data_IF_051278073264
#
_entry.id   IF_051278073264
#
_cell.length_a   1.000
_cell.length_b   1.000
_cell.length_c   1.000
_cell.angle_alpha   90.00
_cell.angle_beta   90.00
_cell.angle_gamma   90.00
#
_symmetry.space_group_name_H-M   'P 1'
#
loop_
_entity.id
_entity.type
_entity.pdbx_description
1 polymer ?
#
# COMPACT_ATOMS: atom_id res chain seq x y z
N UNK A 1 -18.98 12.18 -11.66
CA UNK A 1 -19.04 13.46 -12.89
C UNK A 1 -19.05 14.68 -12.18
N UNK A 2 -17.74 15.33 -11.82
CA UNK A 2 -17.81 16.64 -11.84
C UNK A 2 -17.75 17.96 -12.56
N UNK A 3 -18.81 18.06 -13.02
CA UNK A 3 -18.70 19.67 -13.90
C UNK A 3 -17.71 20.86 -13.44
N UNK A 4 -16.81 21.08 -13.77
CA UNK A 4 -15.68 22.32 -13.51
C UNK A 4 -17.04 23.43 -14.64
N UNK A 5 -17.03 24.08 -13.78
CA UNK A 5 -17.84 25.19 -14.47
C UNK A 5 -16.58 26.16 -15.01
N UNK A 6 -16.73 26.54 -16.15
CA UNK A 6 -15.10 27.35 -16.64
C UNK A 6 -14.69 28.65 -15.88
N UNK A 7 -15.39 29.39 -14.75
CA UNK A 7 -14.63 30.35 -14.01
C UNK A 7 -14.35 29.41 -12.56
N UNK A 8 -13.97 28.53 -12.00
CA UNK A 8 -13.69 28.31 -10.52
C UNK A 8 -12.53 27.17 -11.12
N UNK A 9 -11.77 28.04 -10.43
CA UNK A 9 -10.25 27.88 -10.38
C UNK A 9 -9.84 27.30 -8.88
N UNK A 10 -9.93 25.86 -8.84
CA UNK A 10 -9.59 25.42 -7.49
C UNK A 10 -7.90 24.93 -7.53
N UNK A 11 -6.96 25.62 -7.03
CA UNK A 11 -5.78 25.58 -6.28
C UNK A 11 -5.86 24.38 -5.26
N UNK A 12 -5.02 23.36 -5.69
CA UNK A 12 -4.46 22.12 -4.47
C UNK A 12 -3.46 22.33 -3.90
N UNK A 13 -3.09 23.30 -3.00
CA UNK A 13 -1.73 23.45 -2.31
C UNK A 13 -1.17 22.41 -1.48
N UNK A 14 -1.38 21.13 -1.50
CA UNK A 14 -0.91 20.09 -1.14
C UNK A 14 -2.13 18.93 -1.04
N UNK A 15 -2.24 18.41 -2.41
CA UNK A 15 -3.13 17.26 -2.89
C UNK A 15 -2.30 16.13 -2.07
N UNK A 16 -2.92 15.41 -1.57
CA UNK A 16 -3.06 14.27 -1.04
C UNK A 16 -4.02 13.11 -1.93
N UNK A 17 -2.95 12.25 -2.66
CA UNK A 17 -3.92 11.07 -3.43
C UNK A 17 -3.65 10.00 -3.37
N UNK A 18 -4.08 8.97 -3.19
CA UNK A 18 -4.23 7.17 -3.25
C UNK A 18 -5.44 7.02 -4.05
N UNK A 19 -4.60 6.16 -4.95
CA UNK A 19 -5.39 5.46 -6.27
C UNK A 19 -5.12 4.09 -5.99
N UNK A 20 -6.48 3.24 -5.72
CA UNK A 20 -6.48 2.01 -5.76
C UNK A 20 -7.24 1.40 -7.42
N UNK A 21 -6.25 0.70 -8.19
CA UNK A 21 -6.69 -0.11 -9.62
C UNK A 21 -7.40 -1.07 -9.19
N UNK A 22 -8.16 -1.96 -10.16
CA UNK A 22 -8.37 -3.22 -10.38
C UNK A 22 -8.20 -3.52 -11.62
N UNK A 23 -7.50 -4.61 -12.17
CA UNK A 23 -7.45 -5.06 -13.72
C UNK A 23 -7.05 -6.47 -14.21
N UNK A 24 -7.23 -6.69 -15.43
CA UNK A 24 -7.08 -8.17 -15.53
C UNK A 24 -5.29 -7.66 -16.57
N UNK A 25 -4.81 -9.12 -15.71
CA UNK A 25 -2.78 -8.90 -16.53
C UNK A 25 -3.18 -8.23 -18.17
N UNK A 26 -4.20 -8.64 -18.97
CA UNK A 26 -4.26 -7.77 -20.53
C UNK A 26 -4.50 -6.78 -20.58
N UNK A 27 -5.22 -6.09 -19.12
CA UNK A 27 -5.61 -4.60 -19.58
C UNK A 27 -4.45 -4.01 -19.10
N UNK A 28 -3.20 -4.34 -18.34
CA UNK A 28 -2.28 -3.79 -17.65
C UNK A 28 -1.00 -2.84 -18.46
N UNK A 29 -0.94 -3.84 -19.94
CA UNK A 29 -0.11 -2.86 -20.82
C UNK A 29 -0.99 -1.58 -21.11
N UNK A 30 -2.32 -1.57 -21.71
CA UNK A 30 -2.67 -0.76 -22.16
C UNK A 30 -3.26 0.44 -20.84
N UNK A 31 -2.87 0.29 -20.05
CA UNK A 31 -3.14 1.48 -18.78
C UNK A 31 -1.34 1.40 -18.55
N UNK A 32 -0.89 1.07 -18.73
CA UNK A 32 0.49 1.61 -18.59
C UNK A 32 1.53 1.37 -19.46
N UNK A 33 1.41 1.78 -20.69
CA UNK A 33 2.18 1.63 -21.68
C UNK A 33 3.65 2.36 -21.32
N UNK A 34 4.56 1.65 -22.36
CA UNK A 34 6.02 1.96 -22.51
C UNK A 34 6.26 3.61 -22.09
N UNK A 35 6.09 4.13 -22.44
CA UNK A 35 6.01 5.82 -22.52
C UNK A 35 5.65 6.14 -20.86
N UNK A 36 4.61 5.61 -20.34
CA UNK A 36 4.27 5.95 -18.69
C UNK A 36 5.24 5.00 -17.75
N UNK A 37 6.22 3.63 -17.78
CA UNK A 37 7.43 3.15 -17.44
C UNK A 37 8.36 4.50 -17.63
N UNK A 38 8.61 4.88 -19.23
CA UNK A 38 10.28 5.87 -19.31
C UNK A 38 9.59 7.23 -18.53
N UNK A 39 8.51 7.59 -18.13
CA UNK A 39 8.07 8.69 -17.34
C UNK A 39 7.95 8.78 -15.83
N UNK A 40 7.98 7.32 -15.60
CA UNK A 40 8.61 7.03 -14.05
C UNK A 40 6.82 7.04 -13.54
N UNK A 41 5.93 7.44 -14.39
CA UNK A 41 4.34 6.85 -13.79
C UNK A 41 4.27 5.43 -13.14
N UNK A 42 4.59 4.23 -14.03
CA UNK A 42 4.55 3.18 -13.45
C UNK A 42 5.20 2.84 -12.31
N UNK A 43 6.57 3.17 -11.75
CA UNK A 43 7.28 3.38 -10.89
C UNK A 43 6.67 3.96 -9.58
N UNK A 44 5.45 4.52 -9.27
CA UNK A 44 4.45 4.95 -8.48
C UNK A 44 3.32 4.01 -8.44
N UNK A 45 3.38 2.93 -8.76
CA UNK A 45 2.06 2.22 -8.47
C UNK A 45 2.75 1.08 -7.97
N UNK A 46 2.47 0.31 -6.76
CA UNK A 46 2.56 -1.22 -6.23
C UNK A 46 1.49 -2.21 -7.06
N UNK A 47 2.27 -3.14 -7.91
CA UNK A 47 1.73 -4.35 -8.38
C UNK A 47 1.20 -5.48 -7.72
N UNK A 48 -0.13 -5.58 -7.63
CA UNK A 48 -0.01 -7.20 -6.58
C UNK A 48 -0.77 -7.61 -7.54
N UNK A 49 0.10 -8.69 -8.24
CA UNK A 49 -0.44 -9.89 -8.62
C UNK A 49 -1.18 -10.90 -7.73
N UNK A 50 -2.58 -11.02 -7.99
CA UNK A 50 -3.11 -12.24 -7.16
C UNK A 50 -2.55 -13.36 -8.24
N UNK A 51 -2.27 -14.55 -7.02
CA UNK A 51 -2.40 -16.04 -7.86
C UNK A 51 -2.90 -16.34 -7.96
N UNK A 52 -3.30 -17.39 -9.13
CA UNK A 52 -3.98 -18.38 -9.82
C UNK A 52 -4.72 -18.47 -9.12
N UNK A 53 -5.81 -18.69 -7.86
CA UNK A 53 -6.18 -19.48 -7.63
C UNK A 53 -6.92 -20.65 -8.13
N UNK A 54 -6.74 -22.10 -7.79
CA UNK A 54 -7.15 -23.38 -8.50
C UNK A 54 -8.69 -22.74 -9.12
N UNK A 55 -9.08 -22.79 -10.30
CA UNK A 55 -10.36 -22.97 -11.15
C UNK A 55 -11.01 -23.70 -10.54
N UNK A 56 -11.55 -23.66 -9.33
CA UNK A 56 -12.95 -24.45 -8.84
C UNK A 56 -13.99 -24.01 -8.93
N UNK A 57 -15.19 -24.38 -9.44
CA UNK A 57 -16.64 -23.38 -9.30
C UNK A 57 -16.71 -23.92 -7.81
N UNK A 58 -16.81 -22.93 -7.33
CA UNK A 58 -17.17 -22.68 -5.70
C UNK A 58 -18.90 -23.35 -5.81
N UNK A 59 -19.08 -23.98 -4.67
CA UNK A 59 -21.30 -24.10 -4.54
C UNK A 59 -21.27 -22.73 -4.08
N UNK A 60 -22.12 -22.09 -4.34
CA UNK A 60 -23.03 -21.07 -4.61
C UNK A 60 -23.88 -21.29 -3.83
N UNK A 61 -24.38 -22.14 -3.16
CA UNK A 61 -25.46 -22.86 -2.47
C UNK A 61 -25.01 -22.78 -1.04
N UNK A 62 -24.19 -22.90 -1.03
CA UNK A 62 -23.11 -23.14 0.51
C UNK A 62 -23.54 -21.59 1.28
N UNK A 63 -23.92 -21.08 1.77
CA UNK A 63 -23.92 -19.99 2.65
C UNK A 63 -22.93 -20.24 3.46
N UNK A 64 -22.23 -19.00 3.58
CA UNK A 64 -21.51 -18.57 4.88
C UNK A 64 -22.29 -18.26 5.98
N UNK A 65 -21.90 -19.11 6.99
CA UNK A 65 -22.45 -18.59 8.55
C UNK A 65 -22.56 -17.65 9.35
N UNK A 66 -21.54 -17.06 8.34
CA UNK A 66 -21.55 -14.77 8.90
C UNK A 66 -21.91 -14.22 7.90
N UNK A 67 -22.68 -13.43 7.70
CA UNK A 67 -23.03 -12.64 6.85
C UNK A 67 -22.10 -12.12 6.42
N UNK A 68 -21.81 -11.14 4.96
CA UNK A 68 -20.87 -10.55 4.37
C UNK A 68 -20.29 -9.07 5.13
N UNK A 69 -21.84 -8.55 5.21
CA UNK A 69 -22.24 -7.05 6.02
C UNK A 69 -21.25 -6.64 7.49
N UNK A 70 -21.48 -7.88 8.15
CA UNK A 70 -20.86 -8.35 9.40
C UNK A 70 -19.55 -8.12 9.57
N UNK A 71 -18.84 -8.89 8.73
CA UNK A 71 -17.42 -8.90 8.55
C UNK A 71 -17.10 -7.61 7.83
N UNK A 72 -17.14 -6.74 7.23
CA UNK A 72 -17.39 -5.81 6.82
C UNK A 72 -17.72 -4.51 7.85
N UNK A 73 -18.23 -4.43 8.71
CA UNK A 73 -18.89 -4.18 9.62
C UNK A 73 -17.89 -4.10 11.11
N UNK A 74 -17.50 -4.94 11.25
CA UNK A 74 -16.25 -5.77 12.14
C UNK A 74 -14.85 -4.65 11.63
N UNK A 75 -14.46 -5.15 10.42
CA UNK A 75 -13.28 -4.82 9.51
C UNK A 75 -12.83 -3.02 9.32
N UNK A 76 -14.83 -2.65 9.26
CA UNK A 76 -14.90 -1.00 9.37
C UNK A 76 -14.31 -0.16 10.84
N UNK A 77 -14.67 -0.88 11.76
CA UNK A 77 -14.60 -0.93 13.42
C UNK A 77 -12.95 -0.37 13.57
N UNK A 78 -12.49 -1.68 13.51
CA UNK A 78 -11.11 -1.62 13.25
C UNK A 78 -10.08 -0.70 12.61
N UNK A 79 -10.75 -0.24 11.76
CA UNK A 79 -10.05 1.09 10.80
C UNK A 79 -10.08 1.74 10.98
N UNK A 80 -11.71 2.16 11.83
CA UNK A 80 -11.96 3.33 12.10
C UNK A 80 -10.99 3.66 13.61
N UNK A 81 -10.54 2.45 14.74
CA UNK A 81 -9.92 2.87 15.90
C UNK A 81 -8.43 3.04 15.43
N UNK A 82 -8.06 2.06 14.59
CA UNK A 82 -6.51 2.66 13.86
C UNK A 82 -6.64 4.35 13.39
N UNK A 83 -7.12 4.38 12.97
CA UNK A 83 -7.57 6.19 11.81
C UNK A 83 -7.34 6.80 13.33
N UNK A 84 -8.65 7.10 14.58
CA UNK A 84 -8.42 7.96 15.51
C UNK A 84 -7.02 7.59 16.37
N UNK A 85 -6.74 6.51 16.95
CA UNK A 85 -5.51 6.39 17.26
C UNK A 85 -4.42 7.37 16.44
N UNK A 86 -4.35 6.83 15.03
CA UNK A 86 -3.42 7.75 14.27
C UNK A 86 -3.51 9.23 14.45
N UNK A 87 -4.46 9.70 14.05
CA UNK A 87 -4.88 11.17 14.44
C UNK A 87 -4.76 11.82 15.87
N UNK A 88 -4.80 11.30 16.91
CA UNK A 88 -4.78 11.56 18.11
C UNK A 88 -2.91 12.09 18.31
N UNK A 89 -2.43 11.02 17.23
CA UNK A 89 -1.04 11.56 17.26
C UNK A 89 -0.36 12.48 16.38
N UNK A 90 -1.14 13.35 15.98
CA UNK A 90 -0.64 14.14 14.86
C UNK A 90 0.42 15.41 15.24
N UNK A 91 0.11 15.60 16.85
CA UNK A 91 1.06 16.47 17.34
C UNK A 91 2.71 15.66 17.85
N UNK A 92 2.59 14.57 18.45
CA UNK A 92 3.53 13.50 18.15
C UNK A 92 3.42 12.56 17.25
N UNK A 93 4.09 12.71 15.98
CA UNK A 93 4.49 11.67 15.63
C UNK A 93 5.23 10.43 15.56
N UNK A 94 4.78 9.07 15.12
CA UNK A 94 4.91 7.85 15.63
C UNK A 94 6.22 7.62 15.01
N UNK A 95 7.64 7.27 15.61
CA UNK A 95 8.97 7.02 15.11
C UNK A 95 8.69 5.72 14.38
N UNK A 96 8.92 5.32 13.38
CA UNK A 96 9.12 4.00 12.65
C UNK A 96 10.51 3.92 12.81
N UNK A 97 11.16 3.02 13.05
CA UNK A 97 12.56 2.32 12.74
C UNK A 97 12.53 0.91 12.53
N UNK A 98 13.59 0.66 11.51
CA UNK A 98 13.58 -0.62 11.39
C UNK A 98 14.96 -1.13 12.41
N UNK A 99 15.39 -2.66 12.77
CA UNK A 99 15.83 -3.09 13.27
C UNK A 99 17.40 -3.00 12.37
N UNK A 100 18.27 -2.96 12.98
CA UNK A 100 19.85 -3.37 12.65
C UNK A 100 19.84 -4.31 11.26
N UNK A 101 19.76 -5.52 12.37
CA UNK A 101 19.34 -6.42 11.02
C UNK A 101 18.17 -6.60 9.91
N UNK A 102 17.11 -5.72 10.31
CA UNK A 102 15.73 -5.37 8.98
C UNK A 102 16.31 -4.52 7.91
N UNK A 103 17.47 -3.41 8.62
CA UNK A 103 18.04 -2.42 7.48
C UNK A 103 19.05 -3.20 7.14
N UNK A 104 20.03 -4.20 7.36
CA UNK A 104 20.77 -4.68 6.76
C UNK A 104 20.03 -5.74 5.58
N UNK A 105 19.18 -6.47 5.65
CA UNK A 105 18.44 -7.06 5.08
C UNK A 105 17.87 -6.45 3.88
N UNK A 106 17.35 -5.14 3.94
CA UNK A 106 16.59 -4.35 3.42
C UNK A 106 17.37 -3.67 2.36
N UNK A 107 18.85 -3.06 2.80
CA UNK A 107 19.79 -2.72 1.27
C UNK A 107 20.38 -4.28 1.08
N UNK A 108 20.79 -5.13 1.22
CA UNK A 108 21.02 -6.18 0.58
C UNK A 108 20.05 -6.76 -0.42
N UNK A 109 18.79 -6.84 -0.37
CA UNK A 109 17.73 -6.81 -1.20
C UNK A 109 17.40 -6.14 -2.35
N UNK A 110 17.71 -4.93 -2.00
CA UNK A 110 17.35 -3.94 -3.07
C UNK A 110 18.83 -3.64 -3.85
N UNK A 111 19.98 -3.67 -3.32
CA UNK A 111 21.07 -3.77 -4.08
C UNK A 111 21.31 -5.10 -5.13
N UNK A 112 20.88 -6.51 -4.63
CA UNK A 112 20.87 -7.44 -5.57
C UNK A 112 19.75 -7.47 -6.24
N UNK A 113 18.58 -6.51 -6.57
CA UNK A 113 17.96 -6.38 -7.12
C UNK A 113 18.45 -5.42 -8.46
N UNK A 114 19.20 -4.35 -7.64
CA UNK A 114 19.17 -3.58 -8.58
C UNK A 114 20.45 -3.94 -9.67
N UNK A 115 21.36 -4.83 -8.91
CA UNK A 115 22.40 -4.95 -9.66
C UNK A 115 21.95 -6.10 -10.90
N UNK A 116 21.05 -7.16 -10.47
CA UNK A 116 20.25 -7.85 -11.44
C UNK A 116 19.67 -6.91 -12.37
N UNK A 117 18.98 -5.92 -12.20
CA UNK A 117 18.28 -5.11 -13.20
C UNK A 117 18.78 -4.81 -13.74
N UNK A 118 19.93 -4.08 -13.28
CA UNK A 118 20.83 -2.93 -14.27
C UNK A 118 21.93 -3.91 -15.24
N UNK A 119 21.89 -4.93 -14.70
CA UNK A 119 22.91 -5.78 -15.79
C UNK A 119 21.80 -6.20 -17.16
N UNK A 120 20.43 -6.53 -16.78
CA UNK A 120 19.43 -6.65 -17.96
C UNK A 120 19.06 -5.07 -18.59
N UNK A 121 19.04 -4.06 -18.19
CA UNK A 121 17.79 -3.32 -18.75
C UNK A 121 18.51 -2.02 -18.56
N UNK A 122 20.26 -1.60 -18.43
CA UNK A 122 20.80 -0.53 -18.11
C UNK A 122 20.56 0.68 -17.28
N UNK A 123 20.70 1.53 -17.26
CA UNK A 123 20.79 2.99 -16.16
C UNK A 123 19.56 3.59 -15.90
N UNK A 124 18.22 3.16 -17.21
CA UNK A 124 17.21 3.68 -16.99
C UNK A 124 16.53 3.00 -15.46
N UNK A 125 16.65 1.69 -15.08
CA UNK A 125 16.15 0.90 -14.10
C UNK A 125 16.37 1.07 -12.61
N UNK A 126 17.16 2.30 -12.68
CA UNK A 126 18.14 2.66 -11.19
C UNK A 126 16.93 3.64 -10.67
N UNK A 127 16.04 4.22 -11.25
CA UNK A 127 14.92 5.31 -10.70
C UNK A 127 13.86 4.26 -10.12
N UNK A 128 13.71 3.42 -10.91
CA UNK A 128 12.63 2.77 -10.86
C UNK A 128 12.53 1.72 -9.41
N UNK A 129 13.93 1.14 -9.21
CA UNK A 129 14.28 0.25 -7.91
C UNK A 129 14.62 1.29 -6.72
N UNK A 130 14.76 2.58 -6.92
CA UNK A 130 14.97 3.24 -5.07
C UNK A 130 13.30 4.17 -5.28
N UNK A 131 12.84 3.89 -6.21
CA UNK A 131 11.01 3.99 -6.09
C UNK A 131 10.73 3.20 -5.30
N UNK A 132 10.72 1.94 -6.01
CA UNK A 132 10.08 0.15 -5.17
C UNK A 132 10.86 0.63 -4.02
N UNK A 133 12.14 0.87 -3.79
CA UNK A 133 12.23 0.67 -2.11
C UNK A 133 12.23 1.80 -1.21
N UNK A 134 11.07 2.92 -1.94
CA UNK A 134 10.18 3.87 -0.71
C UNK A 134 9.14 3.28 -0.70
N UNK A 135 8.58 2.94 -1.49
CA UNK A 135 7.30 2.56 -1.53
C UNK A 135 7.12 1.12 -0.30
N UNK A 136 7.91 -0.04 -0.51
CA UNK A 136 8.48 -0.81 0.60
C UNK A 136 8.30 -0.67 1.65
N UNK A 137 9.39 0.51 2.00
CA UNK A 137 9.42 1.02 3.14
C UNK A 137 8.30 1.77 3.79
N UNK A 138 7.40 2.20 3.21
CA UNK A 138 6.28 2.99 3.34
C UNK A 138 5.34 1.90 3.53
N UNK A 139 5.11 0.97 3.28
CA UNK A 139 4.23 -0.81 2.91
C UNK A 139 4.54 -0.91 4.49
N UNK A 140 5.78 -1.03 4.63
CA UNK A 140 6.10 -1.52 6.28
C UNK A 140 5.69 -0.61 7.38
N UNK A 141 5.97 0.27 6.91
CA UNK A 141 5.20 1.21 8.14
C UNK A 141 3.18 0.91 8.20
N UNK A 142 2.86 1.05 7.12
CA UNK A 142 1.43 0.45 7.38
C UNK A 142 1.20 -1.09 7.75
N UNK A 143 1.63 -1.66 7.21
CA UNK A 143 1.82 -3.35 7.83
C UNK A 143 2.17 -3.78 9.43
N UNK A 144 2.73 -2.37 9.84
CA UNK A 144 3.32 -2.51 10.98
C UNK A 144 2.24 -1.88 12.03
N UNK A 145 1.64 -1.22 11.59
CA UNK A 145 0.48 -0.54 12.15
C UNK A 145 -0.93 -1.37 11.63
N UNK A 146 -1.11 -1.68 10.83
CA UNK A 146 -2.17 -2.86 10.61
C UNK A 146 -1.79 -4.23 11.98
N UNK A 147 -0.59 -4.43 12.03
CA UNK A 147 -0.14 -5.48 12.90
C UNK A 147 -0.49 -5.27 14.36
N UNK A 148 0.20 -4.11 14.64
CA UNK A 148 -0.38 -3.69 16.18
C UNK A 148 -2.15 -3.47 16.14
N UNK A 149 -2.63 -3.14 15.41
CA UNK A 149 -4.32 -2.65 15.46
C UNK A 149 -4.91 -4.48 15.50
N UNK A 150 -4.39 -5.47 14.94
CA UNK A 150 -4.57 -6.90 14.88
C UNK A 150 -3.95 -7.48 16.48
N UNK A 151 -3.16 -7.02 16.68
CA UNK A 151 -2.19 -7.80 18.43
C UNK A 151 -3.29 -7.38 19.45
N UNK A 152 -3.37 -5.85 19.51
CA UNK A 152 -4.14 -5.20 20.52
C UNK A 152 -5.74 -4.43 20.23
N UNK A 153 -6.23 -5.24 19.17
CA UNK A 153 -7.85 -4.90 19.39
C UNK A 153 -8.76 -5.61 20.21
N UNK A 154 -9.35 -5.02 20.95
CA UNK A 154 -10.06 -5.11 21.59
C UNK A 154 -9.28 -6.12 23.24
N UNK A 155 -8.32 -5.63 23.70
CA UNK A 155 -8.05 -5.40 24.82
C UNK A 155 -7.27 -3.95 25.02
N UNK A 156 -7.16 -3.41 26.27
CA UNK A 156 -7.44 -2.97 27.05
C UNK A 156 -5.74 -1.42 27.03
N UNK A 157 -4.95 -2.05 26.29
CA UNK A 157 -4.06 -1.38 25.76
C UNK A 157 -3.84 -0.58 24.79
N UNK A 158 -3.03 0.73 24.89
CA UNK A 158 -3.16 1.34 23.40
C UNK A 158 -2.97 0.73 22.54
N UNK A 159 -2.72 1.76 21.08
CA UNK A 159 -2.45 0.76 19.74
C UNK A 159 -0.95 0.99 19.81
N UNK A 160 -0.56 2.31 20.52
CA UNK A 160 0.66 2.82 20.77
C UNK A 160 0.86 3.29 21.64
N UNK A 161 2.40 2.95 22.38
CA UNK A 161 2.83 3.59 23.65
C UNK A 161 2.99 4.90 22.99
N UNK A 162 3.38 5.65 24.44
CA UNK A 162 3.80 7.48 24.47
C UNK A 162 5.49 7.31 24.09
N UNK A 163 6.34 5.68 23.96
CA UNK A 163 7.65 6.18 23.48
C UNK A 163 8.01 5.38 22.71
N UNK A 164 6.92 5.05 21.18
CA UNK A 164 7.02 4.77 20.09
C UNK A 164 6.97 5.85 19.07
#
# INVERSE_FOLDING_TARGET
MVRVSEHLFIELEKPRLSVLLTCTGSQLPLLLPASNVANGLASRFLFYALPDSKVEFRNVFEGNDTPIEEIYRELGRKVQLLYHSLLDRSEHPIQFMLTTAQQQTFIRTFNDMLQEQYAMMGEGIQGYIFRLALECFRYTMVLTALRRLSERYGTEQPLFDDDE
#
